data_IF_370022273213
#
_entry.id   IF_370022273213
#
_cell.length_a   1.000
_cell.length_b   1.000
_cell.length_c   1.000
_cell.angle_alpha   90.00
_cell.angle_beta   90.00
_cell.angle_gamma   90.00
#
_symmetry.space_group_name_H-M   'P 1'
#
loop_
_entity.id
_entity.type
_entity.pdbx_description
1 polymer ?
#
# COMPACT_ATOMS: atom_id res chain seq x y z
N UNK A 1 -31.72 57.02 -13.83
CA UNK A 1 -30.11 56.82 -13.44
C UNK A 1 -29.90 55.97 -11.81
N UNK A 2 -28.67 55.46 -12.10
CA UNK A 2 -28.14 54.86 -10.82
C UNK A 2 -28.42 53.19 -10.67
N UNK A 3 -27.13 52.52 -11.04
CA UNK A 3 -26.75 51.78 -10.93
C UNK A 3 -27.27 50.00 -10.53
N UNK A 4 -26.62 49.21 -11.58
CA UNK A 4 -26.07 47.85 -11.57
C UNK A 4 -25.21 47.86 -10.41
N UNK A 5 -25.17 46.57 -9.31
CA UNK A 5 -24.58 46.01 -9.26
C UNK A 5 -24.89 43.90 -9.27
N UNK A 6 -24.14 43.34 -10.07
CA UNK A 6 -23.55 42.23 -10.25
C UNK A 6 -23.11 41.90 -8.89
N UNK A 7 -24.02 40.83 -8.17
CA UNK A 7 -24.14 39.69 -7.29
C UNK A 7 -23.16 38.66 -7.56
N UNK A 8 -21.57 39.17 -7.58
CA UNK A 8 -20.78 37.88 -7.66
C UNK A 8 -21.16 36.19 -7.03
N UNK A 9 -21.84 35.60 -8.28
CA UNK A 9 -21.72 34.20 -7.27
C UNK A 9 -20.22 33.76 -6.92
N UNK A 10 -19.42 33.90 -6.29
CA UNK A 10 -17.85 33.50 -5.55
C UNK A 10 -18.37 31.52 -5.32
N UNK A 11 -18.34 31.16 -6.80
CA UNK A 11 -18.35 29.43 -6.73
C UNK A 11 -16.52 29.92 -5.65
N UNK A 12 -16.52 28.95 -4.82
CA UNK A 12 -15.52 29.20 -4.15
C UNK A 12 -15.24 27.50 -4.94
N UNK A 13 -14.57 27.42 -5.87
CA UNK A 13 -13.48 26.12 -6.60
C UNK A 13 -12.88 25.91 -5.26
N UNK A 14 -13.53 24.71 -4.39
CA UNK A 14 -12.90 23.86 -3.73
C UNK A 14 -11.79 23.09 -4.54
N UNK A 15 -10.60 23.45 -4.82
CA UNK A 15 -9.67 22.56 -5.41
C UNK A 15 -9.29 21.13 -4.46
N UNK A 16 -10.17 20.42 -4.20
CA UNK A 16 -9.99 19.21 -4.50
C UNK A 16 -8.60 18.96 -4.22
N UNK A 17 -7.75 18.39 -3.97
CA UNK A 17 -6.97 17.25 -3.94
C UNK A 17 -7.31 16.75 -4.99
N UNK A 18 -6.70 17.12 -6.60
CA UNK A 18 -6.95 16.45 -7.64
C UNK A 18 -7.02 14.76 -7.45
N UNK A 19 -8.40 14.18 -7.46
CA UNK A 19 -8.24 12.75 -7.94
C UNK A 19 -7.47 12.16 -8.64
N UNK A 20 -6.11 11.94 -8.43
CA UNK A 20 -4.88 11.78 -9.50
C UNK A 20 -5.78 10.41 -10.15
N UNK A 21 -5.69 10.48 -11.21
CA UNK A 21 -6.42 9.48 -12.33
C UNK A 21 -5.18 8.74 -12.48
N UNK A 22 -6.11 7.57 -11.71
CA UNK A 22 -5.20 6.33 -11.78
C UNK A 22 -5.05 5.53 -13.66
N UNK A 23 -4.37 5.61 -13.90
CA UNK A 23 -4.16 4.68 -15.52
C UNK A 23 -2.89 3.37 -15.50
N UNK A 24 -3.15 2.60 -16.74
CA UNK A 24 -2.11 1.61 -16.72
C UNK A 24 -0.69 1.89 -16.90
N UNK A 25 -0.69 3.90 -16.86
CA UNK A 25 0.98 4.35 -17.37
C UNK A 25 1.31 4.86 -15.92
N UNK A 26 0.22 5.03 -15.02
CA UNK A 26 0.98 5.19 -13.60
C UNK A 26 2.04 4.13 -13.14
N UNK A 27 2.71 5.43 -12.48
CA UNK A 27 4.55 4.43 -11.83
C UNK A 27 3.55 3.35 -10.43
N UNK A 28 4.62 2.82 -10.03
CA UNK A 28 3.82 1.64 -8.76
C UNK A 28 4.29 2.60 -8.11
N UNK A 29 5.63 3.18 -8.17
CA UNK A 29 6.18 4.14 -7.01
C UNK A 29 4.89 5.20 -6.49
N UNK A 30 3.75 5.48 -7.64
CA UNK A 30 2.64 6.53 -7.20
C UNK A 30 1.66 6.00 -6.64
N UNK A 31 1.68 4.81 -6.84
CA UNK A 31 0.47 4.03 -6.91
C UNK A 31 0.75 3.70 -5.07
N UNK A 32 2.04 3.02 -4.81
CA UNK A 32 2.48 3.10 -3.28
C UNK A 32 2.51 4.25 -2.61
N UNK A 33 2.98 5.66 -3.00
CA UNK A 33 2.45 6.92 -2.37
C UNK A 33 0.70 7.53 -2.29
N UNK A 34 0.01 7.05 -3.27
CA UNK A 34 -1.46 6.76 -2.89
C UNK A 34 -2.08 6.26 -1.68
N UNK A 35 -0.92 4.92 -1.74
CA UNK A 35 -1.37 3.69 -0.33
C UNK A 35 -1.20 4.29 0.68
N UNK A 36 0.30 4.87 1.34
CA UNK A 36 0.22 5.58 2.39
C UNK A 36 -0.82 6.56 2.47
N UNK A 37 -1.19 7.94 1.25
CA UNK A 37 -1.79 9.26 1.76
C UNK A 37 -2.98 8.46 2.26
N UNK A 38 -3.28 7.11 1.56
CA UNK A 38 -4.97 6.56 1.85
C UNK A 38 -4.63 6.00 3.38
N UNK A 39 -3.86 5.42 3.79
CA UNK A 39 -3.91 4.30 4.93
C UNK A 39 -2.53 4.20 6.35
N UNK A 40 -1.72 5.48 6.36
CA UNK A 40 -0.85 5.17 7.34
C UNK A 40 -1.50 6.25 8.15
N UNK A 41 -1.11 5.51 9.42
CA UNK A 41 -2.08 5.45 10.68
C UNK A 41 -3.24 6.02 10.69
N UNK A 42 -3.83 5.43 9.88
CA UNK A 42 -5.04 4.85 10.00
C UNK A 42 -5.39 3.35 10.56
N UNK A 43 -6.98 3.05 10.95
CA UNK A 43 -7.27 1.70 11.15
C UNK A 43 -7.80 1.21 10.01
N UNK A 44 -7.35 -0.13 10.08
CA UNK A 44 -7.92 -1.16 8.86
C UNK A 44 -9.19 -0.40 8.63
N UNK A 45 -9.45 -0.60 7.24
CA UNK A 45 -10.60 -0.38 6.30
C UNK A 45 -10.70 -1.46 4.55
N UNK A 46 -12.34 -2.18 5.11
CA UNK A 46 -12.15 -2.55 3.66
C UNK A 46 -12.53 -2.15 2.47
N UNK A 47 -13.00 -0.57 2.70
CA UNK A 47 -13.00 0.18 1.43
C UNK A 47 -12.01 1.08 1.18
N UNK A 48 -11.59 0.65 0.16
CA UNK A 48 -9.79 1.77 -0.61
C UNK A 48 -10.36 2.31 -2.20
N UNK A 49 -10.42 3.66 -2.21
CA UNK A 49 -9.97 4.26 -3.16
C UNK A 49 -9.31 3.86 -4.47
N UNK A 50 -7.77 3.20 -3.76
CA UNK A 50 -6.53 2.96 -4.32
C UNK A 50 -7.35 1.35 -4.99
N UNK A 51 -7.75 0.72 -4.07
CA UNK A 51 -8.44 -1.04 -4.96
C UNK A 51 -9.21 -0.79 -5.53
N UNK A 52 -10.18 0.41 -5.59
CA UNK A 52 -11.54 0.32 -6.50
C UNK A 52 -11.05 1.33 -7.86
N UNK A 53 -9.50 2.18 -7.69
CA UNK A 53 -9.09 2.66 -8.89
C UNK A 53 -8.37 1.64 -9.81
N UNK A 54 -7.58 0.80 -9.35
CA UNK A 54 -6.92 -0.16 -9.58
C UNK A 54 -7.82 -1.47 -10.14
N UNK A 55 -8.99 -1.89 -9.72
CA UNK A 55 -10.04 -2.67 -10.16
C UNK A 55 -11.01 -2.02 -11.33
N UNK A 56 -11.03 -0.94 -11.41
CA UNK A 56 -11.65 -0.30 -12.50
C UNK A 56 -10.75 -0.40 -14.00
N UNK A 57 -9.27 -0.49 -13.51
CA UNK A 57 -8.68 -0.82 -14.94
C UNK A 57 -8.33 -2.28 -15.19
N UNK A 58 -8.60 -2.67 -14.07
CA UNK A 58 -8.45 -4.72 -14.23
C UNK A 58 -9.53 -4.31 -15.58
N UNK A 59 -10.71 -4.31 -15.14
CA UNK A 59 -11.95 -4.30 -15.66
C UNK A 59 -11.84 -3.78 -17.32
N UNK A 60 -10.95 -3.06 -17.56
CA UNK A 60 -10.97 -2.21 -18.78
C UNK A 60 -10.14 -2.81 -19.04
N UNK A 61 -9.09 -3.50 -18.69
CA UNK A 61 -7.91 -4.26 -19.48
C UNK A 61 -8.33 -5.74 -20.23
N UNK A 62 -9.03 -6.52 -19.03
CA UNK A 62 -9.81 -7.52 -19.14
C UNK A 62 -10.48 -7.27 -20.39
N UNK A 63 -11.52 -6.81 -20.14
CA UNK A 63 -11.95 -6.47 -21.61
C UNK A 63 -11.46 -6.28 -22.71
N UNK A 64 -10.54 -5.22 -22.73
CA UNK A 64 -10.06 -4.91 -24.07
C UNK A 64 -9.00 -6.00 -24.59
N UNK A 65 -8.36 -7.09 -24.03
CA UNK A 65 -7.86 -8.56 -23.70
C UNK A 65 -8.65 -9.72 -24.46
N UNK A 66 -10.14 -9.27 -24.29
CA UNK A 66 -11.07 -10.76 -24.06
C UNK A 66 -10.57 -11.47 -23.32
N UNK A 67 -10.27 -11.11 -22.21
CA UNK A 67 -10.00 -12.59 -21.00
C UNK A 67 -11.64 -12.80 -20.59
N UNK A 68 -11.75 -14.16 -20.87
CA UNK A 68 -13.17 -14.31 -19.61
C UNK A 68 -12.52 -14.69 -18.24
N UNK A 69 -13.06 -14.10 -17.48
CA UNK A 69 -13.14 -14.13 -16.18
C UNK A 69 -14.54 -14.24 -15.24
N UNK A 70 -14.65 -14.72 -14.54
CA UNK A 70 -15.68 -14.46 -13.55
C UNK A 70 -15.59 -13.56 -12.24
N UNK A 71 -16.90 -13.49 -11.51
CA UNK A 71 -16.32 -12.37 -10.07
C UNK A 71 -15.30 -12.90 -9.80
N UNK A 72 -15.26 -14.43 -9.10
CA UNK A 72 -14.17 -15.24 -8.59
C UNK A 72 -12.65 -14.79 -8.78
N UNK A 73 -12.53 -15.13 -10.13
CA UNK A 73 -10.92 -14.79 -11.01
C UNK A 73 -10.87 -13.22 -11.28
N UNK A 74 -11.95 -12.44 -11.58
CA UNK A 74 -11.73 -11.15 -11.47
C UNK A 74 -11.30 -10.42 -10.24
N UNK A 75 -11.82 -10.57 -8.82
CA UNK A 75 -11.57 -10.67 -7.66
C UNK A 75 -9.84 -10.71 -7.52
N UNK A 76 -10.15 -11.86 -7.80
CA UNK A 76 -7.91 -12.54 -7.38
C UNK A 76 -7.16 -12.08 -8.72
N UNK A 77 -7.53 -11.97 -9.82
CA UNK A 77 -6.92 -10.97 -10.71
C UNK A 77 -6.10 -9.53 -10.02
N UNK A 78 -7.49 -8.84 -9.66
CA UNK A 78 -7.09 -7.75 -9.11
C UNK A 78 -6.36 -7.80 -7.79
N UNK A 79 -6.14 -8.60 -6.84
CA UNK A 79 -5.54 -8.56 -5.70
C UNK A 79 -4.10 -9.26 -6.00
N UNK A 80 -3.69 -10.21 -7.31
CA UNK A 80 -2.62 -10.19 -8.20
C UNK A 80 -2.30 -9.18 -8.76
N UNK A 81 -2.60 -8.14 -9.40
CA UNK A 81 -2.33 -6.78 -9.38
C UNK A 81 -1.84 -6.26 -8.56
N UNK A 82 -2.41 -6.10 -7.46
CA UNK A 82 -1.68 -5.36 -6.06
C UNK A 82 -0.91 -5.84 -5.61
N UNK A 83 -0.79 -7.22 -5.43
CA UNK A 83 0.58 -7.62 -4.92
C UNK A 83 1.93 -7.17 -5.70
N UNK A 84 1.28 -7.56 -7.13
CA UNK A 84 2.58 -7.14 -8.06
C UNK A 84 3.12 -5.82 -8.14
N UNK A 85 2.36 -4.77 -7.46
CA UNK A 85 2.32 -3.24 -7.29
C UNK A 85 3.84 -3.52 -6.11
N UNK A 86 3.41 -4.21 -5.24
CA UNK A 86 4.53 -3.82 -4.48
C UNK A 86 5.89 -4.80 -4.97
N UNK A 87 5.86 -5.98 -5.32
CA UNK A 87 6.91 -7.12 -5.39
C UNK A 87 7.79 -6.06 -6.54
N UNK A 88 7.04 -5.42 -7.80
CA UNK A 88 8.17 -4.45 -8.68
C UNK A 88 8.27 -3.83 -8.49
N UNK A 89 9.85 -3.10 -9.63
CA UNK A 89 10.44 -2.17 -9.37
C UNK A 89 9.43 -1.01 -9.20
N UNK A 90 9.70 0.02 -8.12
CA UNK A 90 8.67 1.22 -8.42
C UNK A 90 8.62 2.54 -9.48
N UNK A 91 9.52 2.08 -9.89
CA UNK A 91 9.78 3.39 -11.76
C UNK A 91 9.27 3.05 -12.59
N UNK A 92 8.67 1.34 -12.74
CA UNK A 92 7.70 0.74 -13.88
C UNK A 92 6.43 1.44 -13.23
N UNK A 93 5.29 0.91 -14.80
CA UNK A 93 4.44 1.72 -14.84
C UNK A 93 3.14 0.13 -14.42
N UNK A 94 1.88 0.25 -13.69
CA UNK A 94 0.84 -0.92 -13.69
C UNK A 94 0.65 -1.94 -15.54
N UNK A 95 0.85 -1.43 -16.31
CA UNK A 95 1.24 -2.43 -17.22
C UNK A 95 1.90 -3.68 -17.06
N UNK A 96 2.69 -3.79 -16.04
CA UNK A 96 3.74 -4.65 -15.98
C UNK A 96 3.10 -6.00 -15.08
N UNK A 97 2.38 -5.46 -13.78
CA UNK A 97 1.28 -6.38 -13.02
C UNK A 97 0.50 -7.13 -13.92
N UNK A 98 -0.43 -6.31 -14.61
CA UNK A 98 -1.36 -6.10 -15.61
C UNK A 98 -1.14 -7.65 -17.07
N UNK A 99 0.24 -7.35 -17.21
CA UNK A 99 0.74 -8.32 -17.81
C UNK A 99 1.18 -9.69 -16.97
N UNK A 100 2.13 -9.20 -16.02
CA UNK A 100 2.15 -10.75 -15.25
C UNK A 100 0.97 -11.42 -14.86
N UNK A 101 -0.54 -10.78 -14.37
CA UNK A 101 -1.42 -11.62 -14.04
C UNK A 101 -2.09 -12.14 -15.14
N UNK A 102 -2.16 -11.50 -16.46
CA UNK A 102 -2.45 -11.92 -17.32
C UNK A 102 -1.94 -13.38 -17.97
N UNK A 103 -0.39 -13.27 -17.96
CA UNK A 103 0.15 -14.49 -18.30
C UNK A 103 -0.41 -15.39 -17.34
N UNK A 104 -0.46 -15.47 -15.78
CA UNK A 104 -0.59 -15.96 -15.13
C UNK A 104 -2.20 -16.94 -15.15
N UNK A 105 -3.08 -15.92 -15.56
CA UNK A 105 -4.45 -16.58 -16.16
C UNK A 105 -4.51 -17.32 -17.22
N UNK A 106 -3.46 -17.41 -18.18
CA UNK A 106 -3.39 -17.59 -19.66
C UNK A 106 -2.45 -19.03 -19.42
N UNK A 107 -1.90 -19.21 -18.33
CA UNK A 107 -1.19 -20.82 -18.15
C UNK A 107 -1.89 -21.49 -16.91
N UNK A 108 -3.19 -20.62 -16.34
CA UNK A 108 -4.01 -21.31 -15.04
C UNK A 108 -3.30 -21.40 -14.16
N UNK A 109 -1.91 -20.26 -13.66
CA UNK A 109 -1.27 -20.49 -12.29
C UNK A 109 -2.85 -19.45 -11.45
N UNK A 110 -3.02 -18.39 -12.02
CA UNK A 110 -4.27 -18.03 -11.33
C UNK A 110 -4.95 -18.35 -10.32
N UNK A 111 -5.61 -19.96 -10.90
CA UNK A 111 -6.59 -20.52 -10.55
C UNK A 111 -5.45 -21.28 -9.06
N UNK A 112 -4.22 -21.49 -8.96
CA UNK A 112 -3.90 -21.89 -7.97
C UNK A 112 -3.37 -21.35 -6.63
N UNK A 113 -3.22 -19.66 -7.03
CA UNK A 113 -2.90 -19.28 -5.86
C UNK A 113 -3.80 -18.04 -5.14
N UNK A 114 -4.05 -17.81 -4.36
CA UNK A 114 -5.33 -17.25 -3.54
C UNK A 114 -4.21 -15.84 -3.43
N UNK A 115 -4.26 -14.75 -4.31
CA UNK A 115 -3.75 -14.09 -3.85
C UNK A 115 -4.88 -12.81 -3.02
N UNK A 116 -4.24 -12.42 -2.19
CA UNK A 116 -4.34 -11.07 -1.09
C UNK A 116 -3.92 -9.77 -1.14
N UNK A 117 -4.58 -8.53 -0.93
CA UNK A 117 -4.39 -7.38 -1.01
C UNK A 117 -2.72 -6.86 0.11
N UNK A 118 -1.81 -6.69 -0.19
CA UNK A 118 -1.04 -6.05 1.27
C UNK A 118 -1.07 -5.30 1.09
N UNK A 119 -1.88 -3.97 0.24
CA UNK A 119 -1.54 -2.54 0.33
C UNK A 119 -1.86 -1.75 1.34
N UNK A 120 -2.98 -2.66 2.53
CA UNK A 120 -2.86 -1.68 3.60
C UNK A 120 -2.00 -1.50 4.44
N UNK A 121 -1.22 -2.86 4.73
CA UNK A 121 -0.12 -2.86 5.80
C UNK A 121 1.22 -2.60 5.40
N UNK A 122 0.87 -2.26 3.54
CA UNK A 122 2.62 -1.86 3.64
C UNK A 122 2.12 -0.06 2.94
N UNK A 123 1.18 0.28 2.92
CA UNK A 123 0.68 1.86 3.30
C UNK A 123 0.72 2.20 4.25
N UNK A 124 1.41 1.55 5.36
CA UNK A 124 1.98 2.37 6.61
C UNK A 124 3.33 2.29 6.43
N UNK A 125 4.30 2.34 5.89
CA UNK A 125 5.21 2.70 5.22
C UNK A 125 5.37 4.39 4.77
N UNK A 126 5.95 5.36 5.65
CA UNK A 126 6.01 6.98 5.43
C UNK A 126 7.18 6.69 3.81
N UNK A 127 6.68 7.51 2.80
CA UNK A 127 7.27 7.37 1.81
C UNK A 127 8.21 8.23 1.37
N UNK A 128 8.76 9.54 2.53
CA UNK A 128 9.61 10.06 3.33
C UNK A 128 10.70 9.64 3.97
N UNK A 129 10.45 8.90 5.01
CA UNK A 129 11.15 8.57 5.75
C UNK A 129 11.78 6.45 6.01
N UNK A 130 10.59 6.41 5.14
CA UNK A 130 11.22 4.76 5.33
C UNK A 130 9.99 4.16 6.04
N UNK A 131 9.94 4.61 7.22
CA UNK A 131 9.54 3.73 8.30
C UNK A 131 8.27 3.24 8.35
N UNK A 132 8.27 2.08 9.36
CA UNK A 132 6.84 2.12 8.92
C UNK A 132 6.07 1.84 10.16
N UNK A 133 5.04 2.66 10.11
CA UNK A 133 4.20 3.24 11.42
C UNK A 133 4.06 2.45 12.66
N UNK A 134 3.02 1.22 12.22
CA UNK A 134 2.57 -0.02 13.21
C UNK A 134 3.99 -0.45 13.89
N UNK A 135 5.02 -0.90 13.00
CA UNK A 135 6.09 -1.42 13.63
C UNK A 135 6.44 -0.63 14.63
N UNK A 136 7.30 0.91 14.61
CA UNK A 136 7.74 1.66 15.05
C UNK A 136 6.92 1.99 16.79
N UNK A 137 5.37 2.01 16.48
CA UNK A 137 4.48 2.31 17.10
C UNK A 137 4.93 0.82 18.08
N UNK A 138 4.81 -0.53 18.00
CA UNK A 138 5.22 -1.45 18.33
C UNK A 138 6.72 -1.41 19.30
N UNK A 139 7.67 -1.04 18.47
CA UNK A 139 8.59 -1.15 19.03
C UNK A 139 8.71 0.00 20.43
N UNK A 140 8.03 1.18 19.91
CA UNK A 140 8.35 2.03 20.71
C UNK A 140 7.54 1.77 21.76
N UNK A 141 6.16 1.05 21.96
CA UNK A 141 5.49 0.76 23.38
C UNK A 141 6.29 -0.16 24.38
N UNK A 142 7.53 -1.12 23.74
CA UNK A 142 8.37 -2.21 23.73
C UNK A 142 9.43 -1.97 24.20
N UNK A 143 10.04 -0.50 24.49
CA UNK A 143 11.51 0.23 24.53
C UNK A 143 10.87 0.56 26.07
N UNK A 144 12.44 0.37 26.65
CA UNK A 144 12.21 1.15 28.50
C UNK A 144 12.42 2.12 28.56
N UNK A 145 13.15 2.99 26.93
CA UNK A 145 13.12 4.18 26.94
C UNK A 145 12.59 4.84 25.73
N UNK A 146 11.45 4.86 25.12
CA UNK A 146 10.18 5.02 23.90
C UNK A 146 11.11 6.10 23.61
N UNK A 147 11.58 7.13 23.73
CA UNK A 147 11.97 8.71 23.56
C UNK A 147 13.36 8.25 23.21
N UNK A 148 14.04 7.44 23.09
CA UNK A 148 15.63 7.02 22.76
C UNK A 148 15.05 6.52 21.53
N UNK A 149 13.92 5.62 21.03
CA UNK A 149 14.16 4.98 19.92
C UNK A 149 14.69 6.19 18.67
N UNK A 150 15.50 5.69 17.41
CA UNK A 150 16.11 6.68 16.59
C UNK A 150 15.96 5.91 15.18
N UNK A 151 14.99 5.76 14.39
CA UNK A 151 14.51 5.02 13.01
C UNK A 151 15.71 5.11 12.53
N UNK A 152 16.50 4.04 11.82
CA UNK A 152 17.56 3.72 10.92
C UNK A 152 17.60 3.67 9.73
N UNK A 153 16.29 2.21 9.54
CA UNK A 153 16.13 1.71 8.22
C UNK A 153 15.12 0.87 8.07
N UNK A 154 14.26 0.03 6.99
CA UNK A 154 13.12 -0.95 7.19
C UNK A 154 13.12 -1.43 5.84
N UNK A 155 12.43 -2.64 5.85
CA UNK A 155 12.44 -3.33 4.70
C UNK A 155 11.05 -4.33 5.02
N UNK A 156 10.70 -4.98 3.88
CA UNK A 156 9.45 -5.47 4.16
C UNK A 156 9.65 -7.01 3.33
N UNK A 157 9.32 -8.32 3.36
CA UNK A 157 8.83 -9.57 2.58
C UNK A 157 7.22 -9.56 2.84
N UNK A 158 6.82 -9.89 1.31
CA UNK A 158 5.29 -10.50 0.88
C UNK A 158 5.17 -11.66 1.29
N UNK A 159 4.61 -12.56 1.79
CA UNK A 159 4.56 -13.54 2.43
C UNK A 159 3.24 -14.46 2.04
N UNK A 160 2.69 -15.33 1.33
CA UNK A 160 1.78 -16.45 2.05
C UNK A 160 0.58 -15.36 0.75
N UNK A 161 1.12 -15.16 -0.69
CA UNK A 161 0.39 -14.29 -2.05
C UNK A 161 -0.26 -12.76 -1.15
N UNK A 162 0.40 -12.26 -0.41
CA UNK A 162 -0.23 -10.83 0.32
C UNK A 162 -0.92 -11.48 1.52
N UNK A 163 -1.53 -12.53 2.17
CA UNK A 163 -2.03 -12.58 3.33
C UNK A 163 -0.73 -12.34 4.52
N UNK A 164 0.20 -12.33 4.79
CA UNK A 164 0.69 -12.05 5.43
C UNK A 164 2.19 -10.86 5.02
N UNK A 165 2.88 -9.74 5.42
CA UNK A 165 3.98 -8.95 5.37
C UNK A 165 5.09 -9.32 6.65
N UNK A 166 5.97 -9.47 6.30
CA UNK A 166 7.45 -9.35 7.56
C UNK A 166 7.86 -8.49 7.62
N UNK A 167 7.80 -7.25 8.35
CA UNK A 167 8.06 -5.71 8.22
C UNK A 167 9.66 -6.18 8.97
N UNK A 168 10.74 -5.72 8.61
CA UNK A 168 12.30 -5.70 9.38
C UNK A 168 12.68 -4.14 9.88
N UNK A 169 12.73 -3.65 10.71
CA UNK A 169 13.02 -2.52 11.51
C UNK A 169 14.35 -2.48 11.71
N UNK A 170 15.50 -1.73 11.36
CA UNK A 170 16.56 -1.32 12.13
C UNK A 170 16.29 -0.05 12.96
N UNK A 171 16.91 0.03 14.37
CA UNK A 171 16.88 1.04 14.74
C UNK A 171 17.76 1.76 15.72
N UNK A 172 18.36 2.34 16.58
CA UNK A 172 18.95 2.86 17.81
C UNK A 172 17.84 2.76 19.15
N UNK A 173 18.55 2.44 19.54
CA UNK A 173 17.75 3.19 21.06
C UNK A 173 18.74 2.74 22.10
N UNK A 174 18.03 2.93 23.68
CA UNK A 174 19.16 2.80 24.93
C UNK A 174 18.83 1.55 25.36
N UNK A 175 19.47 0.69 26.10
CA UNK A 175 19.52 -0.69 26.70
C UNK A 175 19.23 -0.46 27.88
N UNK A 176 18.78 -1.06 28.84
CA UNK A 176 19.08 -1.06 30.40
C UNK A 176 19.56 -0.45 31.03
N UNK A 177 21.13 -0.74 30.43
CA UNK A 177 22.11 0.20 31.12
C UNK A 177 22.38 1.98 30.69
N UNK A 178 21.29 2.20 29.93
CA UNK A 178 21.60 3.70 29.36
C UNK A 178 22.33 3.83 28.30
N UNK A 179 23.12 2.83 27.48
CA UNK A 179 23.96 3.27 26.75
C UNK A 179 22.96 2.67 24.91
N UNK A 180 23.11 3.33 23.80
CA UNK A 180 22.83 3.41 23.04
C UNK A 180 23.21 1.98 22.29
N UNK A 181 22.15 1.23 21.73
CA UNK A 181 22.69 0.13 21.17
C UNK A 181 21.81 0.34 19.67
N UNK A 182 22.31 -0.27 18.46
CA UNK A 182 21.40 -0.53 17.27
C UNK A 182 20.67 -2.31 17.75
N UNK A 183 19.71 -2.05 16.84
CA UNK A 183 19.05 -3.34 17.15
C UNK A 183 18.14 -3.68 15.82
N UNK A 184 17.11 -4.66 15.77
CA UNK A 184 17.02 -5.22 15.22
C UNK A 184 15.50 -5.93 15.42
N UNK A 185 14.29 -5.79 14.84
CA UNK A 185 13.15 -6.21 15.11
C UNK A 185 12.43 -6.16 13.80
N UNK A 186 11.77 -7.92 13.66
CA UNK A 186 10.88 -8.15 12.81
C UNK A 186 9.79 -8.56 13.22
N UNK A 187 9.01 -7.73 12.93
CA UNK A 187 7.43 -8.44 12.88
C UNK A 187 6.71 -9.10 11.76
N UNK A 188 6.24 -10.02 12.05
CA UNK A 188 5.30 -10.41 11.04
C UNK A 188 3.45 -10.12 11.04
N UNK A 189 2.99 -9.32 10.35
CA UNK A 189 2.02 -8.88 10.35
C UNK A 189 0.80 -9.46 9.39
N UNK A 190 -0.45 -9.60 9.77
CA UNK A 190 -1.35 -10.21 8.34
C UNK A 190 -1.50 -9.07 7.95
N UNK A 191 -1.97 -9.23 6.28
CA UNK A 191 -2.35 -8.05 5.65
C UNK A 191 -3.12 -6.78 6.42
N UNK A 192 -3.70 -7.13 7.47
CA UNK A 192 -5.23 -6.88 8.24
C UNK A 192 -4.39 -5.74 9.46
N UNK A 193 -2.98 -6.06 9.43
CA UNK A 193 -1.84 -5.24 10.72
C UNK A 193 -2.34 -5.85 11.78
N UNK A 194 -2.64 -6.85 12.07
CA UNK A 194 -2.57 -7.87 12.82
C UNK A 194 -1.21 -8.64 13.56
N UNK A 195 -0.55 -8.61 14.33
CA UNK A 195 0.78 -9.05 14.85
C UNK A 195 0.70 -10.54 15.11
N UNK A 196 1.25 -11.47 14.64
CA UNK A 196 0.93 -12.97 14.15
C UNK A 196 2.46 -13.01 14.67
N UNK A 197 3.58 -12.76 14.97
CA UNK A 197 4.65 -12.90 15.13
C UNK A 197 6.06 -12.18 15.54
N UNK A 198 6.76 -11.88 16.61
CA UNK A 198 7.55 -11.12 16.38
C UNK A 198 8.84 -11.75 16.84
N UNK A 199 10.04 -11.28 15.99
CA UNK A 199 11.38 -12.19 16.51
C UNK A 199 12.32 -10.93 16.35
#
# INVERSE_FOLDING_TARGET
>A
MKYFIFGLLAIILLSGCGKREVSKDTTLGNLRKQAFEEFVAFPYKEKSELKDSIKNIVLEYIKTNNIQADLFKLNNFTNCVMYNIWEKNPNQTLVLPLQVCTNEINNGELDKINYEDPSWILGQFDTVSGEHYLASKYIKDNLNDPKSYDFVDASYNILQNGSQVLITTEYIAKNLLGGNTRNKTAILFSNRGEILAVY
#
